data_IF_212992015114
#
_entry.id   IF_212992015114
#
_cell.length_a   1.000
_cell.length_b   1.000
_cell.length_c   1.000
_cell.angle_alpha   90.00
_cell.angle_beta   90.00
_cell.angle_gamma   90.00
#
_symmetry.space_group_name_H-M   'P 1'
#
loop_
_entity.id
_entity.type
_entity.pdbx_description
1 polymer ?
#
# COMPACT_ATOMS: atom_id res chain seq x y z
N UNK A 1 -23.92 -49.92 11.97
CA UNK A 1 -22.82 -49.69 11.52
C UNK A 1 -21.85 -48.88 10.40
N UNK A 2 -21.94 -47.60 11.44
CA UNK A 2 -21.94 -46.41 10.06
C UNK A 2 -20.56 -45.41 10.58
N UNK A 3 -19.43 -45.82 9.68
CA UNK A 3 -18.20 -45.46 10.24
C UNK A 3 -16.83 -45.22 9.18
N UNK A 4 -17.59 -45.03 8.00
CA UNK A 4 -16.59 -44.32 6.97
C UNK A 4 -17.16 -43.32 5.64
N UNK A 5 -17.36 -42.38 6.14
CA UNK A 5 -17.12 -41.21 5.66
C UNK A 5 -17.16 -39.43 6.18
N UNK A 6 -16.42 -39.81 7.26
CA UNK A 6 -16.10 -38.56 8.32
C UNK A 6 -14.64 -38.33 7.93
N UNK A 7 -13.67 -38.27 7.12
CA UNK A 7 -12.29 -38.23 7.40
C UNK A 7 -11.74 -38.09 6.04
N UNK A 8 -12.74 -37.54 4.89
CA UNK A 8 -12.05 -37.36 3.44
C UNK A 8 -12.36 -35.53 2.81
N UNK A 9 -12.99 -34.67 4.19
CA UNK A 9 -13.23 -33.24 4.15
C UNK A 9 -12.46 -32.47 5.16
N UNK A 10 -11.86 -33.34 6.26
CA UNK A 10 -10.43 -32.52 6.70
C UNK A 10 -9.36 -31.73 6.76
N UNK A 11 -9.07 -32.51 5.18
CA UNK A 11 -7.36 -32.53 4.93
C UNK A 11 -7.04 -30.98 3.64
N UNK A 12 -8.42 -30.40 3.02
CA UNK A 12 -8.79 -29.71 2.32
C UNK A 12 -8.30 -28.03 2.91
N UNK A 13 -9.50 -28.35 4.29
CA UNK A 13 -9.48 -26.79 5.12
C UNK A 13 -8.32 -26.67 5.76
N UNK A 14 -6.94 -27.40 5.91
CA UNK A 14 -5.97 -26.94 6.56
C UNK A 14 -4.99 -26.62 5.08
N UNK A 15 -5.14 -26.53 4.18
CA UNK A 15 -4.74 -26.51 3.29
C UNK A 15 -4.39 -24.70 2.57
N UNK A 16 -5.88 -24.47 2.85
CA UNK A 16 -6.52 -23.07 2.47
C UNK A 16 -7.00 -22.42 4.01
N UNK A 17 -6.93 -22.57 4.90
CA UNK A 17 -6.76 -21.85 6.17
C UNK A 17 -5.04 -21.52 6.51
N UNK A 18 -3.90 -22.35 5.74
CA UNK A 18 -2.82 -22.06 6.20
C UNK A 18 -2.21 -20.83 5.08
N UNK A 19 -3.19 -20.24 3.92
CA UNK A 19 -3.02 -19.08 3.16
C UNK A 19 -3.37 -17.94 3.39
N UNK A 20 -4.26 -18.20 5.08
CA UNK A 20 -5.01 -16.72 5.47
C UNK A 20 -3.58 -16.32 6.74
N UNK A 21 -2.41 -16.91 6.71
CA UNK A 21 -1.83 -16.54 7.81
C UNK A 21 -0.79 -15.21 7.05
N UNK A 22 -1.36 -14.02 7.35
CA UNK A 22 -0.59 -13.14 7.31
C UNK A 22 0.49 -12.69 6.03
N UNK A 23 -0.15 -13.23 4.91
CA UNK A 23 1.10 -12.97 3.81
C UNK A 23 1.27 -11.90 3.61
N UNK A 24 2.27 -11.35 4.47
CA UNK A 24 2.55 -10.08 3.53
C UNK A 24 2.64 -10.05 2.14
N UNK A 25 2.01 -10.06 1.48
CA UNK A 25 2.16 -11.22 -0.27
C UNK A 25 3.52 -9.89 -1.20
N UNK A 26 3.88 -10.44 -1.61
CA UNK A 26 4.73 -9.70 -2.77
C UNK A 26 4.15 -9.09 -3.86
N UNK A 27 3.12 -9.08 -4.22
CA UNK A 27 1.68 -7.97 -4.50
C UNK A 27 1.77 -6.92 -3.65
N UNK A 28 1.87 -7.12 -2.42
CA UNK A 28 1.51 -5.60 -1.57
C UNK A 28 2.78 -4.56 -2.20
N UNK A 29 4.13 -5.66 -2.11
CA UNK A 29 4.92 -4.78 -1.95
C UNK A 29 5.00 -4.02 -3.14
N UNK A 30 4.90 -4.63 -4.33
CA UNK A 30 4.62 -3.89 -5.89
C UNK A 30 3.77 -2.92 -5.74
N UNK A 31 2.58 -2.97 -5.54
CA UNK A 31 1.74 -1.67 -5.25
C UNK A 31 2.00 -0.80 -4.44
N UNK A 32 2.57 -0.95 -3.36
CA UNK A 32 3.17 -0.21 -2.21
C UNK A 32 4.37 0.57 -3.10
N UNK A 33 5.43 -0.19 -3.71
CA UNK A 33 6.65 0.59 -4.77
C UNK A 33 5.42 1.58 -6.05
N UNK A 34 4.75 0.88 -6.72
CA UNK A 34 4.09 1.90 -7.32
C UNK A 34 3.21 3.52 -6.83
N UNK A 35 2.67 2.80 -5.15
CA UNK A 35 1.84 3.99 -4.98
C UNK A 35 3.15 5.31 -4.85
N UNK A 36 4.52 4.76 -4.26
CA UNK A 36 5.49 5.57 -3.33
C UNK A 36 6.36 5.98 -4.89
N UNK A 37 6.13 5.51 -6.16
CA UNK A 37 6.76 6.21 -7.32
C UNK A 37 5.78 7.33 -7.98
N UNK A 38 4.56 6.98 -7.53
CA UNK A 38 3.89 7.88 -8.69
C UNK A 38 3.14 9.09 -7.91
N UNK A 39 3.46 9.00 -6.16
CA UNK A 39 3.01 10.35 -5.56
C UNK A 39 4.58 10.72 -5.76
N UNK A 40 6.19 10.66 -5.92
CA UNK A 40 7.23 11.13 -5.71
C UNK A 40 7.13 11.83 -7.42
N UNK A 41 6.74 11.20 -8.33
CA UNK A 41 6.27 11.60 -10.06
C UNK A 41 6.19 12.97 -10.16
N UNK A 42 6.69 14.25 -10.57
CA UNK A 42 6.42 15.48 -10.54
C UNK A 42 5.59 15.74 -11.77
N UNK A 43 4.75 15.24 -12.97
CA UNK A 43 4.45 14.90 -14.03
C UNK A 43 4.79 15.39 -15.62
N UNK A 44 4.65 15.68 -16.53
CA UNK A 44 5.19 15.74 -17.69
C UNK A 44 6.71 16.16 -17.66
N UNK A 45 7.58 15.96 -18.14
CA UNK A 45 9.25 16.02 -18.17
C UNK A 45 10.45 15.19 -16.90
N UNK A 46 9.47 14.94 -16.30
CA UNK A 46 10.00 13.98 -15.16
C UNK A 46 10.01 12.56 -15.50
N UNK A 47 11.38 11.65 -14.93
CA UNK A 47 11.05 10.72 -15.28
C UNK A 47 10.92 9.68 -13.80
N UNK A 48 10.59 8.04 -13.78
CA UNK A 48 10.71 7.65 -13.09
C UNK A 48 11.39 7.57 -12.49
N UNK A 49 12.60 7.06 -12.60
CA UNK A 49 14.27 6.81 -12.40
C UNK A 49 14.71 7.87 -11.42
N UNK A 50 13.97 9.17 -11.97
CA UNK A 50 14.20 10.63 -11.25
C UNK A 50 13.42 10.52 -10.02
N UNK A 51 12.19 9.71 -10.09
CA UNK A 51 11.27 9.95 -9.16
C UNK A 51 11.86 8.53 -7.92
N UNK A 52 12.23 7.65 -8.38
CA UNK A 52 13.13 6.08 -7.53
C UNK A 52 14.45 7.00 -7.14
N UNK A 53 15.22 7.47 -7.62
CA UNK A 53 16.49 8.53 -7.16
C UNK A 53 16.04 9.40 -6.00
N UNK A 54 15.38 10.15 -6.31
CA UNK A 54 13.82 11.00 -5.07
C UNK A 54 13.67 10.67 -3.55
N UNK A 55 13.17 9.16 -4.11
CA UNK A 55 13.05 8.24 -3.05
C UNK A 55 13.83 7.70 -2.40
N UNK A 56 14.92 7.31 -2.99
CA UNK A 56 16.27 6.79 -2.43
C UNK A 56 16.90 7.44 -1.28
N UNK A 57 16.90 9.14 -1.95
CA UNK A 57 17.92 9.92 -1.49
C UNK A 57 17.32 10.31 -0.10
N UNK A 58 15.26 10.36 0.43
CA UNK A 58 14.36 10.93 1.13
C UNK A 58 14.62 9.44 1.78
N UNK A 59 14.01 8.61 1.26
CA UNK A 59 13.84 7.85 2.64
C UNK A 59 14.63 6.29 2.94
N UNK A 60 15.77 6.29 1.97
CA UNK A 60 16.51 5.53 2.27
C UNK A 60 16.12 3.95 1.16
N UNK A 61 14.95 3.90 0.47
CA UNK A 61 14.92 2.66 -0.28
C UNK A 61 15.74 2.81 -1.32
N UNK A 62 15.97 1.59 -2.04
CA UNK A 62 16.63 1.57 -3.32
C UNK A 62 16.74 2.07 -4.53
N UNK A 63 17.14 2.53 -5.04
CA UNK A 63 16.15 3.11 -6.50
C UNK A 63 15.84 1.45 -7.62
N UNK A 64 16.88 0.81 -7.43
CA UNK A 64 17.02 -0.28 -8.02
C UNK A 64 15.61 -1.64 -8.22
N UNK A 65 15.31 -1.40 -6.49
CA UNK A 65 14.39 -1.99 -6.01
C UNK A 65 13.17 -1.22 -6.37
N UNK A 66 12.48 -0.46 -6.56
CA UNK A 66 11.47 0.57 -6.53
C UNK A 66 11.44 0.12 -8.34
N UNK A 67 12.74 0.32 -9.09
CA UNK A 67 12.33 0.36 -10.59
C UNK A 67 12.00 -1.31 -11.07
N UNK A 68 12.35 -1.84 -10.26
CA UNK A 68 11.97 -3.36 -9.93
C UNK A 68 10.57 -3.93 -9.56
N UNK A 69 9.72 -2.86 -8.80
CA UNK A 69 8.94 -3.08 -7.97
C UNK A 69 7.67 -2.35 -9.15
N UNK A 70 8.36 -1.51 -10.15
CA UNK A 70 7.58 -1.02 -11.13
C UNK A 70 7.26 -2.33 -12.20
N UNK A 71 8.18 -2.52 -12.69
CA UNK A 71 7.89 -2.86 -14.24
C UNK A 71 7.72 -4.94 -13.96
N UNK A 72 7.99 -5.50 -12.74
CA UNK A 72 7.78 -7.10 -12.73
C UNK A 72 7.29 -7.31 -11.25
N UNK A 73 6.44 -8.08 -12.06
CA UNK A 73 5.70 -8.98 -10.18
C UNK A 73 7.02 -9.83 -9.70
N UNK A 74 7.34 -9.86 -8.42
CA UNK A 74 8.52 -9.81 -7.35
C UNK A 74 7.78 -11.13 -6.74
N UNK A 75 8.17 -12.15 -7.08
CA UNK A 75 7.84 -13.39 -6.59
C UNK A 75 8.24 -13.84 -5.04
N UNK A 76 9.73 -13.35 -5.01
CA UNK A 76 10.99 -13.67 -3.74
C UNK A 76 11.06 -12.15 -3.48
N UNK A 77 11.41 -11.70 -1.92
CA UNK A 77 11.91 -10.42 -1.73
C UNK A 77 12.54 -10.60 0.05
N UNK A 78 13.49 -9.97 -0.13
CA UNK A 78 14.46 -10.17 1.05
C UNK A 78 13.33 -9.59 2.01
N UNK A 79 12.93 -9.99 3.43
CA UNK A 79 12.10 -8.85 4.51
C UNK A 79 12.59 -7.78 5.14
N UNK A 80 14.12 -7.31 4.67
CA UNK A 80 14.61 -6.03 5.02
C UNK A 80 14.51 -5.53 3.75
N UNK A 81 14.05 -5.60 2.86
CA UNK A 81 13.92 -4.75 1.32
C UNK A 81 11.74 -4.54 1.74
N UNK A 82 11.87 -5.26 1.67
CA UNK A 82 9.98 -4.83 1.77
C UNK A 82 9.83 -4.32 3.13
N UNK A 83 10.78 -4.27 3.90
CA UNK A 83 10.35 -3.29 5.97
C UNK A 83 11.00 -2.19 5.19
N UNK A 84 11.71 -1.92 4.57
CA UNK A 84 12.12 -0.31 3.55
C UNK A 84 11.12 -0.01 2.39
N UNK A 85 10.83 -0.59 1.74
CA UNK A 85 9.52 -0.19 1.21
C UNK A 85 8.16 -0.16 1.77
N UNK A 86 7.88 -0.73 3.27
CA UNK A 86 6.94 -0.82 3.73
C UNK A 86 6.53 0.58 4.61
N UNK A 87 8.08 0.47 4.95
CA UNK A 87 8.13 2.18 6.07
C UNK A 87 8.21 3.49 5.17
N UNK A 88 8.89 3.47 3.72
CA UNK A 88 8.72 4.44 2.80
C UNK A 88 6.77 4.48 2.39
N UNK A 89 6.41 3.79 2.49
CA UNK A 89 4.99 3.61 2.03
C UNK A 89 4.53 4.45 3.24
N UNK A 90 4.28 4.09 4.21
CA UNK A 90 4.22 4.50 5.35
C UNK A 90 4.20 6.05 5.83
N UNK A 91 5.68 6.57 5.51
CA UNK A 91 5.91 7.80 5.64
C UNK A 91 5.26 8.62 4.24
N UNK A 92 5.27 7.88 2.98
CA UNK A 92 4.47 8.81 1.69
C UNK A 92 2.57 8.62 2.05
N UNK A 93 2.32 7.74 2.69
CA UNK A 93 0.70 8.04 2.95
C UNK A 93 0.75 8.94 4.17
N UNK A 94 1.63 9.16 5.18
CA UNK A 94 1.58 10.39 6.32
C UNK A 94 1.42 11.66 5.57
N UNK A 95 2.87 11.50 4.57
CA UNK A 95 2.83 12.53 3.99
C UNK A 95 1.01 13.32 3.17
N UNK A 96 1.04 12.16 2.39
CA UNK A 96 -0.60 12.86 1.61
C UNK A 96 -1.77 13.10 2.28
N UNK A 97 -1.98 12.12 3.59
CA UNK A 97 -3.19 12.48 4.61
C UNK A 97 -2.94 14.03 5.48
N UNK A 98 -1.46 14.45 5.34
CA UNK A 98 -1.39 15.70 5.71
C UNK A 98 -1.69 16.78 4.49
N UNK A 99 -1.59 16.57 3.47
CA UNK A 99 -1.26 17.02 2.57
C UNK A 99 -2.95 17.35 2.32
N UNK A 100 -3.99 16.13 2.33
CA UNK A 100 -5.51 15.91 2.15
C UNK A 100 -6.01 17.45 3.39
N UNK A 101 -5.33 17.17 4.72
CA UNK A 101 -5.71 17.70 5.82
C UNK A 101 -5.51 19.15 5.76
N UNK A 102 -4.57 19.61 4.94
CA UNK A 102 -4.10 20.70 4.99
C UNK A 102 -4.71 21.73 3.95
N UNK A 103 -5.29 21.09 3.01
CA UNK A 103 -6.33 21.54 1.90
C UNK A 103 -7.44 21.32 2.36
N UNK A 104 -8.20 20.62 3.51
CA UNK A 104 -9.41 20.41 3.95
C UNK A 104 -9.54 21.90 4.97
N UNK A 105 -8.31 22.64 5.36
CA UNK A 105 -8.14 23.28 6.79
C UNK A 105 -8.07 24.45 5.69
N UNK A 106 -8.01 24.54 4.26
CA UNK A 106 -8.11 25.83 3.58
C UNK A 106 -9.27 26.11 3.09
N UNK A 107 -10.14 25.08 2.49
CA UNK A 107 -11.12 24.64 1.75
C UNK A 107 -12.34 26.07 2.60
N UNK A 108 -12.73 27.15 1.52
CA UNK A 108 -13.34 27.77 2.21
C UNK A 108 -15.04 27.90 2.20
N UNK A 109 -15.65 26.78 1.90
CA UNK A 109 -16.97 26.51 2.04
C UNK A 109 -16.63 25.29 2.68
N UNK A 110 -17.63 25.34 3.80
CA UNK A 110 -17.96 24.68 5.25
C UNK A 110 -18.69 23.62 4.71
N UNK A 111 -19.86 23.89 3.63
CA UNK A 111 -21.26 23.31 3.24
C UNK A 111 -20.79 21.84 2.40
N UNK A 112 -19.51 22.41 1.67
CA UNK A 112 -19.18 21.52 0.67
C UNK A 112 -18.46 20.15 1.34
N UNK A 113 -17.40 21.00 2.53
CA UNK A 113 -16.91 19.85 3.23
C UNK A 113 -17.85 18.73 4.33
N UNK A 114 -19.03 19.66 4.84
CA UNK A 114 -19.84 18.73 5.37
C UNK A 114 -21.07 17.66 4.24
N UNK A 115 -20.92 17.92 3.40
CA UNK A 115 -21.28 17.44 2.32
C UNK A 115 -20.30 16.18 1.64
N UNK A 116 -18.70 16.46 1.72
CA UNK A 116 -18.30 15.36 1.50
C UNK A 116 -17.90 14.18 2.54
N UNK A 117 -17.86 15.08 3.83
CA UNK A 117 -17.63 13.86 5.23
C UNK A 117 -19.14 13.12 5.25
N UNK A 118 -20.95 13.81 5.03
CA UNK A 118 -21.50 12.90 5.32
C UNK A 118 -21.60 11.77 3.97
N UNK A 119 -20.95 11.94 2.81
CA UNK A 119 -20.83 10.95 1.59
C UNK A 119 -19.78 10.09 2.04
N UNK A 120 -18.83 10.64 2.55
CA UNK A 120 -17.35 9.54 2.88
C UNK A 120 -17.85 9.13 4.15
N UNK A 121 -19.12 8.92 5.01
CA UNK A 121 -19.20 8.22 6.23
C UNK A 121 -18.83 8.77 7.61
N UNK A 122 -18.10 9.79 7.49
CA UNK A 122 -17.61 10.35 8.52
C UNK A 122 -18.78 10.69 9.57
N UNK A 123 -19.02 9.74 11.01
CA UNK A 123 -19.81 10.16 11.98
C UNK A 123 -19.00 11.29 12.77
N UNK A 124 -19.28 12.38 12.78
CA UNK A 124 -18.86 13.05 13.44
C UNK A 124 -19.32 13.13 15.00
N UNK A 125 -18.00 12.63 15.64
CA UNK A 125 -18.21 12.57 16.85
C UNK A 125 -18.02 13.80 17.87
N UNK A 126 -19.44 13.40 18.36
CA UNK A 126 -19.56 15.20 18.91
C UNK A 126 -19.09 15.02 20.47
#
# INVERSE_FOLDING_TARGET
MSDKFHDAQNKNSDRDNKSMSMSFTTSDAKDMGRFILKKEYRGPGDTIESAAYRVQTKLGVPATLLLRLWNRDVNDMLLSNFAAVANAYVAVKARVDRGYEHERSLAVDTKILRLADFVAGKKNET
#
